data_IF_277212179103
#
_entry.id   IF_277212179103
#
_cell.length_a   1.000
_cell.length_b   1.000
_cell.length_c   1.000
_cell.angle_alpha   90.00
_cell.angle_beta   90.00
_cell.angle_gamma   90.00
#
_symmetry.space_group_name_H-M   'P 1'
#
loop_
_entity.id
_entity.type
_entity.pdbx_description
1 polymer ?
#
# COMPACT_ATOMS: atom_id res chain seq x y z
N UNK A 1 0.07 -21.33 -13.33
CA UNK A 1 -0.59 -20.82 -14.26
C UNK A 1 -0.96 -19.79 -15.18
N UNK A 2 -0.95 -19.37 -16.39
CA UNK A 2 -0.32 -18.02 -16.59
C UNK A 2 -2.13 -17.31 -16.93
N UNK A 3 -2.39 -16.17 -16.16
CA UNK A 3 -3.05 -15.38 -16.26
C UNK A 3 -3.35 -14.24 -16.82
N UNK A 4 -3.81 -13.66 -17.57
CA UNK A 4 -3.83 -12.54 -18.16
C UNK A 4 -4.18 -11.17 -17.58
N UNK A 5 -4.44 -11.46 -16.45
CA UNK A 5 -4.69 -10.28 -15.30
C UNK A 5 -4.21 -10.83 -14.26
N UNK A 6 -3.63 -10.10 -13.33
CA UNK A 6 -2.76 -10.40 -12.27
C UNK A 6 -3.99 -10.38 -10.94
N UNK A 7 -4.96 -9.31 -11.01
CA UNK A 7 -6.44 -9.28 -10.11
C UNK A 7 -6.95 -10.97 -10.71
N UNK A 8 -6.95 -12.02 -11.78
CA UNK A 8 -7.63 -12.81 -11.60
C UNK A 8 -6.87 -14.01 -11.02
N UNK A 9 -5.62 -13.92 -10.64
CA UNK A 9 -4.65 -14.86 -9.89
C UNK A 9 -5.23 -15.16 -8.41
N UNK A 10 -5.36 -14.25 -7.75
CA UNK A 10 -5.55 -14.08 -6.13
C UNK A 10 -6.70 -15.21 -6.04
N UNK A 11 -8.39 -14.83 -6.48
CA UNK A 11 -8.86 -15.21 -6.30
C UNK A 11 -8.81 -16.91 -6.88
N UNK A 12 -8.01 -17.11 -8.16
CA UNK A 12 -7.63 -18.56 -8.60
C UNK A 12 -6.88 -19.30 -7.13
N UNK A 13 -5.73 -18.36 -7.10
CA UNK A 13 -5.01 -18.90 -5.74
C UNK A 13 -5.61 -19.93 -4.62
N UNK A 14 -6.87 -19.18 -3.75
CA UNK A 14 -7.33 -19.56 -2.81
C UNK A 14 -8.72 -20.62 -2.82
N UNK A 15 -8.73 -20.67 -4.36
CA UNK A 15 -9.54 -21.18 -4.78
C UNK A 15 -9.00 -23.09 -4.45
N UNK A 16 -7.68 -22.86 -5.31
CA UNK A 16 -6.70 -24.24 -5.01
C UNK A 16 -6.46 -24.47 -3.63
N UNK A 17 -5.71 -23.27 -3.07
CA UNK A 17 -5.31 -23.85 -1.45
C UNK A 17 -6.68 -24.53 -0.55
N UNK A 18 -7.93 -23.96 -1.08
CA UNK A 18 -9.00 -24.68 -0.60
C UNK A 18 -9.26 -25.84 -0.70
N UNK A 19 -8.34 -26.59 -1.77
CA UNK A 19 -8.51 -28.17 -2.34
C UNK A 19 -7.15 -28.32 -1.81
N UNK A 20 -6.64 -27.52 -0.65
CA UNK A 20 -5.20 -28.19 -0.46
C UNK A 20 -3.78 -28.43 -1.34
N UNK A 21 -3.70 -27.42 -2.27
CA UNK A 21 -3.16 -27.39 -3.50
C UNK A 21 -1.92 -26.24 -3.31
N UNK A 22 -0.72 -26.59 -3.19
CA UNK A 22 0.46 -25.13 -2.59
C UNK A 22 0.43 -24.60 -4.52
N UNK A 23 0.39 -23.19 -3.95
CA UNK A 23 0.23 -21.93 -5.00
C UNK A 23 1.13 -20.91 -4.88
N UNK A 24 1.80 -20.85 -5.27
CA UNK A 24 2.61 -19.64 -5.46
C UNK A 24 2.15 -18.53 -6.77
N UNK A 25 2.12 -16.94 -5.79
CA UNK A 25 1.65 -16.55 -7.17
C UNK A 25 2.97 -15.50 -7.19
N UNK A 26 3.42 -15.56 -8.43
CA UNK A 26 4.50 -15.16 -9.35
C UNK A 26 4.62 -13.59 -8.87
N UNK A 27 5.46 -12.78 -8.10
CA UNK A 27 5.07 -10.95 -8.79
C UNK A 27 5.47 -10.05 -7.59
N UNK A 28 5.24 -9.16 -7.46
CA UNK A 28 5.38 -7.81 -6.26
C UNK A 28 4.09 -8.01 -5.42
N UNK A 29 3.25 -7.75 -6.35
CA UNK A 29 2.13 -7.60 -5.75
C UNK A 29 1.54 -9.03 -5.52
N UNK A 30 1.97 -10.20 -5.83
CA UNK A 30 1.88 -11.56 -4.93
C UNK A 30 2.44 -11.42 -3.53
N UNK A 31 3.95 -10.81 -3.20
CA UNK A 31 4.33 -11.29 -2.26
C UNK A 31 3.95 -9.92 -1.69
N UNK A 32 3.39 -8.86 -1.39
CA UNK A 32 2.96 -8.15 -0.75
C UNK A 32 1.36 -8.23 -0.03
N UNK A 33 0.92 -9.36 -0.85
CA UNK A 33 -0.87 -9.90 -0.54
C UNK A 33 -0.31 -11.23 0.39
N UNK A 34 1.19 -11.27 0.90
CA UNK A 34 1.28 -12.07 1.80
C UNK A 34 0.99 -11.82 2.97
N UNK A 35 0.37 -12.59 3.80
CA UNK A 35 0.31 -11.50 5.48
C UNK A 35 1.35 -10.75 6.01
N UNK A 36 2.35 -12.21 6.20
CA UNK A 36 3.72 -11.81 6.47
C UNK A 36 4.19 -10.27 6.49
N UNK A 37 4.19 -10.01 5.08
CA UNK A 37 4.61 -9.52 4.22
C UNK A 37 4.01 -7.80 4.27
N UNK A 38 2.90 -8.27 4.36
CA UNK A 38 1.24 -6.95 4.11
C UNK A 38 1.87 -6.55 5.87
N UNK A 39 1.84 -7.32 6.92
CA UNK A 39 2.05 -7.03 8.36
C UNK A 39 3.11 -6.05 8.42
N UNK A 40 4.26 -6.53 7.76
CA UNK A 40 5.36 -5.48 7.66
C UNK A 40 5.35 -4.23 6.93
N UNK A 41 4.91 -4.31 5.47
CA UNK A 41 4.18 -2.80 4.74
C UNK A 41 3.51 -1.96 5.78
N UNK A 42 2.00 -2.55 6.37
CA UNK A 42 1.39 -1.69 6.91
C UNK A 42 2.31 -0.90 8.37
N UNK A 43 3.28 -1.57 9.08
CA UNK A 43 3.97 -1.16 9.99
C UNK A 43 4.63 0.22 9.01
N UNK A 44 5.54 -0.17 8.24
CA UNK A 44 6.14 0.85 7.78
C UNK A 44 5.63 1.94 7.46
N UNK A 45 4.43 1.76 7.30
CA UNK A 45 3.76 2.78 6.41
C UNK A 45 2.74 3.78 7.85
N UNK A 46 2.77 2.74 8.72
CA UNK A 46 2.09 3.58 10.17
C UNK A 46 3.47 4.68 10.79
N UNK A 47 4.60 3.64 10.78
CA UNK A 47 5.98 4.55 11.05
C UNK A 47 6.26 5.80 10.06
N UNK A 48 5.95 5.54 9.17
CA UNK A 48 6.55 7.14 8.08
C UNK A 48 5.32 8.00 8.01
N UNK A 49 4.22 7.70 7.87
CA UNK A 49 2.94 7.99 7.55
C UNK A 49 1.46 8.42 8.51
N UNK A 50 1.53 9.01 9.71
CA UNK A 50 0.98 9.17 10.90
C UNK A 50 -0.70 9.21 10.18
N UNK A 51 -1.04 9.82 9.17
CA UNK A 51 -2.36 9.90 8.70
C UNK A 51 -2.82 8.47 8.22
N UNK A 52 -1.54 7.43 7.71
CA UNK A 52 -2.58 6.43 7.30
C UNK A 52 -3.39 5.36 8.23
N UNK A 53 -4.47 6.04 7.88
CA UNK A 53 -5.17 5.14 8.78
C UNK A 53 -5.95 3.84 8.60
N UNK A 54 -5.95 3.59 6.94
CA UNK A 54 -5.70 2.08 6.73
C UNK A 54 -4.65 0.81 7.00
N UNK A 55 -3.62 1.97 6.97
CA UNK A 55 -2.59 0.58 7.60
C UNK A 55 -2.56 0.58 9.07
N UNK A 56 -3.15 1.78 9.55
CA UNK A 56 -2.95 1.45 11.59
C UNK A 56 -3.97 0.53 11.60
N UNK A 57 -5.84 0.52 10.97
CA UNK A 57 -6.27 -0.42 11.38
C UNK A 57 -5.97 -1.85 11.19
N UNK A 58 -5.05 -1.54 9.79
CA UNK A 58 -4.40 -3.05 9.41
C UNK A 58 -4.29 -3.56 10.79
N UNK A 59 -2.75 -2.74 11.27
CA UNK A 59 -1.84 -3.29 12.09
C UNK A 59 -2.95 -3.49 13.88
N UNK A 60 -3.67 -2.26 14.33
CA UNK A 60 -3.92 -2.27 15.33
C UNK A 60 -5.07 -4.03 15.40
N UNK A 61 -5.71 -4.37 14.24
CA UNK A 61 -7.05 -5.05 14.44
C UNK A 61 -6.60 -6.09 14.05
N UNK A 62 -4.78 -6.41 13.45
CA UNK A 62 -4.16 -7.68 13.13
C UNK A 62 -3.89 -8.92 14.14
N UNK A 63 -3.50 -9.99 13.91
CA UNK A 63 -3.34 -10.91 14.00
C UNK A 63 -2.59 -11.27 16.06
N UNK A 64 -2.04 -9.83 16.10
CA UNK A 64 -0.66 -9.76 16.96
C UNK A 64 -1.62 -8.87 18.22
N UNK A 65 -2.31 -7.90 17.51
CA UNK A 65 -2.76 -6.90 18.23
C UNK A 65 -4.19 -7.08 18.94
N UNK A 66 -4.99 -7.44 17.85
CA UNK A 66 -6.69 -7.60 18.03
C UNK A 66 -7.23 -6.89 19.15
N UNK A 67 -7.06 -5.57 18.87
CA UNK A 67 -7.69 -4.59 19.49
C UNK A 67 -9.44 -4.62 19.37
N UNK A 68 -10.16 -4.70 20.36
CA UNK A 68 -11.75 -4.81 20.43
C UNK A 68 -12.30 -3.45 19.65
N UNK A 69 -13.48 -3.42 18.95
CA UNK A 69 -14.04 -2.49 18.59
C UNK A 69 -14.11 -1.18 19.57
N UNK A 70 -14.37 -1.99 20.78
CA UNK A 70 -14.83 -0.74 21.74
C UNK A 70 -13.41 -0.34 22.69
N UNK A 71 -12.44 -0.40 22.39
CA UNK A 71 -11.07 -0.12 22.48
C UNK A 71 -10.75 1.10 21.26
N UNK A 72 -11.07 0.51 20.34
CA UNK A 72 -11.06 1.37 19.00
C UNK A 72 -11.62 2.40 18.53
N UNK A 73 -12.79 2.46 19.27
CA UNK A 73 -13.33 3.09 19.25
C UNK A 73 -13.36 4.28 20.36
N UNK A 74 -12.63 3.95 21.72
CA UNK A 74 -12.31 4.91 22.72
C UNK A 74 -11.03 5.83 21.99
N UNK A 75 -9.58 4.84 21.30
CA UNK A 75 -8.57 5.52 20.60
C UNK A 75 -8.83 6.24 19.91
N UNK A 76 -10.60 5.99 19.14
CA UNK A 76 -10.47 6.98 18.22
C UNK A 76 -11.51 8.24 18.74
N UNK A 77 -12.05 8.01 19.53
CA UNK A 77 -12.51 9.30 20.52
C UNK A 77 -10.83 10.23 21.02
N UNK A 78 -9.83 9.32 21.58
CA UNK A 78 -9.39 10.33 21.76
C UNK A 78 -8.17 10.86 20.42
N UNK A 79 -8.37 10.43 19.10
CA UNK A 79 -7.46 11.10 18.00
C UNK A 79 -8.51 12.38 17.75
N UNK A 80 -9.92 12.35 17.92
CA UNK A 80 -10.50 13.67 17.57
C UNK A 80 -10.61 14.38 19.13
N UNK A 81 -10.03 14.26 20.13
CA UNK A 81 -9.66 14.99 21.09
C UNK A 81 -8.58 15.65 21.16
N UNK A 82 -7.40 15.01 20.22
CA UNK A 82 -6.61 15.56 20.14
C UNK A 82 -6.01 16.72 18.65
N UNK A 83 -7.17 16.34 18.01
CA UNK A 83 -7.30 17.21 16.67
C UNK A 83 -8.10 18.18 17.03
N UNK A 84 -8.14 18.87 18.07
CA UNK A 84 -9.15 20.44 18.34
C UNK A 84 -10.37 20.13 18.66
N UNK A 85 -11.28 18.97 18.63
CA UNK A 85 -12.80 18.55 18.81
C UNK A 85 -13.49 18.90 17.58
N UNK A 86 -15.08 18.88 17.64
CA UNK A 86 -15.40 19.17 16.75
C UNK A 86 -15.71 20.47 16.34
N UNK A 87 -14.55 21.32 15.54
CA UNK A 87 -14.56 22.67 14.63
C UNK A 87 -16.48 23.22 14.66
N UNK A 88 -16.49 24.56 15.14
CA UNK A 88 -17.68 25.35 14.38
C UNK A 88 -17.40 25.63 13.13
N UNK A 89 -18.40 25.01 12.30
CA UNK A 89 -18.22 25.08 10.42
C UNK A 89 -18.11 26.54 10.38
N UNK A 90 -17.13 27.21 10.42
CA UNK A 90 -16.60 28.90 9.85
C UNK A 90 -16.09 28.05 8.63
N UNK A 91 -15.94 28.95 7.77
CA UNK A 91 -15.80 29.32 5.85
C UNK A 91 -14.00 28.82 6.48
N UNK A 92 -13.66 29.59 7.65
CA UNK A 92 -11.95 29.66 7.47
C UNK A 92 -11.84 27.98 8.11
N UNK A 93 -12.93 27.11 8.84
CA UNK A 93 -12.39 26.24 9.35
C UNK A 93 -12.35 25.11 7.99
N UNK A 94 -13.16 25.37 7.05
CA UNK A 94 -13.07 24.40 5.60
C UNK A 94 -12.11 24.67 5.23
N UNK A 95 -11.26 25.58 4.82
CA UNK A 95 -10.10 26.05 3.92
C UNK A 95 -9.06 25.69 4.84
N UNK A 96 -9.15 25.60 6.10
CA UNK A 96 -7.80 25.08 6.93
C UNK A 96 -7.94 23.34 6.75
N UNK A 97 -9.23 23.10 6.82
CA UNK A 97 -9.20 21.69 6.32
C UNK A 97 -8.51 20.92 5.14
N UNK A 98 -9.01 21.99 4.43
CA UNK A 98 -8.42 21.45 3.12
C UNK A 98 -6.93 22.02 2.64
N UNK A 99 -6.48 22.33 3.58
CA UNK A 99 -4.60 22.72 3.26
C UNK A 99 -4.22 21.43 3.32
N UNK A 100 -2.65 21.47 2.74
CA UNK A 100 -1.67 20.29 3.42
C UNK A 100 -1.42 20.07 5.00
N UNK A 101 -1.35 21.34 5.89
CA UNK A 101 -1.42 21.38 6.94
C UNK A 101 -2.99 21.13 7.50
N UNK A 102 -3.70 20.49 7.05
CA UNK A 102 -4.80 20.13 8.01
C UNK A 102 -4.51 19.31 9.03
N UNK A 103 -5.05 19.48 10.54
CA UNK A 103 -4.86 18.62 11.56
C UNK A 103 -6.52 17.65 11.44
N UNK A 104 -6.21 16.54 10.48
CA UNK A 104 -6.83 15.68 10.32
C UNK A 104 -6.58 14.61 11.43
N UNK A 105 -7.87 14.44 12.54
CA UNK A 105 -7.58 13.36 13.58
C UNK A 105 -6.89 11.86 13.14
N UNK A 106 -5.66 11.28 13.37
CA UNK A 106 -5.24 10.50 13.52
C UNK A 106 -5.05 9.45 14.12
N UNK A 107 -5.09 7.83 14.16
CA UNK A 107 -4.75 7.01 14.79
C UNK A 107 -3.48 7.20 15.83
N UNK A 108 -2.34 7.24 14.90
CA UNK A 108 -0.96 7.32 15.10
C UNK A 108 -0.64 8.28 16.28
N UNK A 109 -1.48 9.46 16.27
CA UNK A 109 -1.47 10.62 17.32
C UNK A 109 -1.79 9.99 18.89
N UNK A 110 -3.18 9.49 18.33
CA UNK A 110 -4.07 9.05 20.06
C UNK A 110 -2.95 7.44 20.39
N UNK A 111 -2.56 6.79 19.41
CA UNK A 111 -1.53 5.80 20.06
C UNK A 111 -0.20 6.27 20.65
N UNK A 112 0.63 7.45 20.31
CA UNK A 112 1.23 8.66 20.69
C UNK A 112 1.30 8.91 22.01
N UNK A 113 -0.23 9.22 22.76
CA UNK A 113 -0.79 9.83 23.53
C UNK A 113 -2.00 9.09 23.68
N UNK A 114 -2.38 8.28 24.24
CA UNK A 114 -3.73 7.28 24.26
C UNK A 114 -3.99 7.65 25.39
N UNK A 115 -3.60 8.53 26.44
CA UNK A 115 -4.17 9.41 27.44
C UNK A 115 -4.83 8.42 29.08
N UNK A 116 -5.74 8.70 29.65
CA UNK A 116 -6.56 7.74 30.75
C UNK A 116 -6.53 6.48 30.34
N UNK A 117 -5.83 5.84 31.43
CA UNK A 117 -6.60 4.01 31.13
C UNK A 117 -8.07 3.58 31.32
N UNK A 118 -8.15 4.58 32.34
CA UNK A 118 -9.94 3.96 32.58
C UNK A 118 -11.03 4.21 30.93
N UNK A 119 -10.60 4.65 29.61
CA UNK A 119 -11.19 4.43 28.48
C UNK A 119 -11.33 3.55 28.00
N UNK A 120 -10.38 2.33 28.32
CA UNK A 120 -10.12 1.40 27.67
C UNK A 120 -10.31 0.05 28.45
N UNK A 121 -10.57 -1.42 28.11
CA UNK A 121 -10.07 -2.50 28.55
C UNK A 121 -8.29 -2.55 29.11
N UNK A 122 -8.72 -2.77 30.42
CA UNK A 122 -7.48 -3.51 30.80
C UNK A 122 -6.00 -4.04 29.62
N UNK A 123 -6.61 -5.06 29.06
CA UNK A 123 -6.19 -5.75 28.06
C UNK A 123 -5.61 -4.74 26.76
N UNK A 124 -6.69 -3.82 26.50
CA UNK A 124 -6.53 -2.83 25.26
C UNK A 124 -5.68 -1.94 25.10
N UNK A 125 -5.32 -1.58 26.83
CA UNK A 125 -4.53 -0.59 26.99
C UNK A 125 -3.09 -0.89 27.37
N UNK A 126 -2.73 -2.08 27.63
CA UNK A 126 -1.57 -2.64 27.62
C UNK A 126 -1.18 -2.53 26.22
N UNK A 127 -1.95 -3.01 25.45
CA UNK A 127 -1.68 -3.50 23.90
C UNK A 127 -1.48 -2.33 23.46
N UNK A 128 -2.55 -0.75 23.19
CA UNK A 128 -1.80 0.35 23.25
C UNK A 128 -0.66 1.11 23.48
N UNK A 129 -0.45 0.57 24.97
CA UNK A 129 0.73 0.93 25.24
C UNK A 129 2.03 0.53 24.46
N UNK A 130 2.32 -1.30 24.64
CA UNK A 130 3.44 -1.35 23.63
C UNK A 130 2.97 -1.25 22.32
N UNK A 131 2.31 -1.34 21.73
CA UNK A 131 2.25 -0.42 20.43
C UNK A 131 2.87 0.71 20.36
N UNK A 132 3.19 1.41 21.11
CA UNK A 132 3.28 3.00 20.94
C UNK A 132 4.55 3.24 21.25
N UNK A 133 5.38 2.24 22.17
CA UNK A 133 6.12 1.89 22.21
C UNK A 133 7.43 1.60 21.18
N UNK A 134 6.83 0.36 20.48
CA UNK A 134 7.35 0.13 19.54
C UNK A 134 7.37 0.76 18.37
N UNK A 135 6.02 1.88 18.38
CA UNK A 135 6.30 3.09 17.06
C UNK A 135 7.65 3.82 17.58
N UNK A 136 7.35 4.25 18.72
CA UNK A 136 8.60 5.33 19.16
C UNK A 136 10.15 4.85 18.36
N UNK A 137 9.98 3.73 19.09
CA UNK A 137 11.41 3.00 18.41
C UNK A 137 11.88 2.78 16.83
N UNK A 138 10.84 2.23 16.76
CA UNK A 138 10.98 2.21 14.83
C UNK A 138 10.80 3.74 14.27
N UNK A 139 10.22 4.59 14.39
CA UNK A 139 10.50 6.51 14.42
C UNK A 139 11.92 6.50 14.57
N UNK A 140 12.34 5.99 15.74
CA UNK A 140 13.75 6.71 15.65
C UNK A 140 14.67 6.22 15.01
N UNK A 141 14.57 4.87 14.20
CA UNK A 141 15.19 4.45 13.10
C UNK A 141 15.13 5.05 11.88
N UNK A 142 14.30 5.96 11.27
CA UNK A 142 13.70 6.99 10.45
C UNK A 142 15.10 7.09 9.32
N UNK A 143 15.89 7.72 9.84
CA UNK A 143 17.45 7.90 9.92
C UNK A 143 18.16 6.96 9.14
N UNK A 144 18.25 5.43 9.56
CA UNK A 144 19.15 4.68 9.20
C UNK A 144 18.97 4.12 7.64
N UNK A 145 19.37 3.25 7.11
CA UNK A 145 19.39 2.95 6.07
C UNK A 145 18.38 2.10 5.67
N UNK A 146 17.50 1.86 4.30
CA UNK A 146 16.72 1.15 4.48
C UNK A 146 16.18 -0.32 4.64
N UNK A 147 17.20 -0.59 4.33
CA UNK A 147 17.54 -2.42 4.43
C UNK A 147 17.57 -2.61 6.37
N UNK A 148 18.10 -1.69 6.65
CA UNK A 148 18.02 -1.76 8.05
C UNK A 148 17.25 -1.57 9.03
N UNK A 149 16.06 -0.40 8.28
CA UNK A 149 14.81 -0.42 9.09
C UNK A 149 13.89 -1.45 8.56
N UNK A 150 13.87 -1.84 7.95
CA UNK A 150 12.64 -2.88 7.47
C UNK A 150 13.31 -4.22 7.87
N UNK A 151 14.52 -4.42 8.24
CA UNK A 151 15.33 -5.29 9.33
C UNK A 151 14.82 -5.40 10.87
N UNK A 152 14.85 -3.98 11.17
CA UNK A 152 14.30 -3.55 12.86
C UNK A 152 12.70 -3.82 12.33
N UNK A 153 11.60 -3.59 11.81
CA UNK A 153 10.75 -3.40 11.57
C UNK A 153 10.03 -5.39 11.68
N UNK A 154 10.59 -6.34 11.33
CA UNK A 154 10.39 -7.71 11.31
C UNK A 154 10.98 -8.18 12.16
N UNK A 155 12.42 -7.49 13.04
CA UNK A 155 12.45 -7.76 14.60
C UNK A 155 11.60 -7.39 15.22
N UNK A 156 11.23 -6.25 15.66
CA UNK A 156 10.66 -5.96 15.95
C UNK A 156 8.86 -6.41 16.15
N UNK A 157 8.05 -6.60 15.00
CA UNK A 157 7.24 -7.91 14.96
C UNK A 157 7.01 -8.96 15.39
N UNK A 158 8.10 -9.65 15.43
CA UNK A 158 8.92 -10.96 15.43
C UNK A 158 8.01 -12.23 14.30
N UNK A 159 7.82 -11.43 13.11
CA UNK A 159 7.16 -12.21 12.00
C UNK A 159 7.91 -13.25 11.61
N UNK A 160 9.56 -12.81 11.57
CA UNK A 160 10.00 -14.56 11.33
C UNK A 160 10.16 -15.37 12.39
N UNK A 161 9.53 -15.17 13.49
CA UNK A 161 9.47 -16.29 14.47
C UNK A 161 7.75 -17.03 13.59
N UNK A 162 6.90 -16.30 13.59
CA UNK A 162 5.94 -16.94 13.64
C UNK A 162 5.65 -17.64 12.30
N UNK A 163 5.86 -17.03 11.17
CA UNK A 163 6.07 -17.40 9.81
C UNK A 163 6.80 -19.23 9.76
N UNK A 164 7.88 -19.39 10.55
CA UNK A 164 8.78 -20.59 10.70
C UNK A 164 7.91 -21.01 11.64
N UNK A 165 6.69 -20.68 12.54
CA UNK A 165 5.89 -21.47 13.62
C UNK A 165 4.85 -22.02 12.68
N UNK A 166 4.47 -21.30 11.62
CA UNK A 166 3.19 -21.92 10.71
C UNK A 166 3.86 -23.04 9.91
N UNK A 167 4.97 -22.32 9.28
CA UNK A 167 5.47 -23.48 8.13
C UNK A 167 5.90 -25.10 8.58
N UNK A 168 6.24 -24.83 10.46
CA UNK A 168 6.82 -26.12 11.17
C UNK A 168 5.50 -27.25 11.32
N UNK A 169 4.05 -26.32 11.34
CA UNK A 169 2.87 -26.75 11.49
C UNK A 169 2.50 -27.48 10.31
N UNK A 170 2.71 -27.21 9.16
CA UNK A 170 2.29 -27.66 7.81
C UNK A 170 3.56 -28.41 7.24
N UNK A 171 4.27 -28.71 7.74
CA UNK A 171 5.91 -29.37 7.06
C UNK A 171 6.56 -28.89 6.28
N UNK A 172 6.11 -28.18 5.64
CA UNK A 172 7.00 -27.00 4.57
C UNK A 172 8.39 -26.47 5.06
N UNK A 173 9.24 -27.11 4.04
CA UNK A 173 10.63 -26.61 4.50
C UNK A 173 10.69 -24.76 4.17
N UNK A 174 10.96 -23.98 5.14
CA UNK A 174 11.27 -22.72 5.28
C UNK A 174 9.59 -21.55 5.07
N UNK A 175 10.02 -20.75 6.14
CA UNK A 175 9.11 -19.95 6.39
C UNK A 175 9.21 -18.77 6.33
N UNK A 176 10.52 -18.54 5.94
CA UNK A 176 10.61 -16.91 5.64
C UNK A 176 11.45 -16.28 4.30
N UNK A 177 11.16 -17.41 3.95
CA UNK A 177 11.62 -16.91 1.97
C UNK A 177 10.51 -15.77 1.56
N UNK A 178 9.72 -15.52 1.61
CA UNK A 178 8.56 -14.61 1.34
C UNK A 178 9.35 -12.93 2.18
N UNK A 179 9.46 -13.01 3.45
CA UNK A 179 10.35 -12.14 3.95
C UNK A 179 11.80 -11.52 3.46
N UNK A 180 12.45 -12.69 3.34
CA UNK A 180 14.12 -12.68 2.47
C UNK A 180 13.44 -12.05 0.91
N UNK A 181 12.97 -12.40 0.39
CA UNK A 181 12.42 -11.80 -1.08
C UNK A 181 11.74 -10.64 -0.70
N UNK A 182 11.24 -9.98 0.14
CA UNK A 182 10.73 -8.68 0.48
C UNK A 182 11.90 -8.19 0.65
N UNK A 183 12.75 -8.83 1.38
CA UNK A 183 14.29 -7.48 2.12
C UNK A 183 15.43 -7.33 0.89
N UNK A 184 15.12 -8.43 0.13
CA UNK A 184 16.04 -8.82 -1.35
C UNK A 184 15.07 -6.99 -2.26
N UNK A 185 14.32 -7.11 -2.44
CA UNK A 185 13.56 -6.03 -3.14
C UNK A 185 13.57 -4.39 -2.53
N UNK A 186 13.67 -4.29 -1.73
CA UNK A 186 13.88 -3.47 -0.61
C UNK A 186 15.74 -2.64 -0.76
N UNK A 187 16.58 -3.95 -0.83
CA UNK A 187 17.71 -3.61 -1.22
C UNK A 187 17.96 -3.08 -2.70
N UNK A 188 17.23 -3.87 -3.35
CA UNK A 188 17.17 -3.77 -4.78
C UNK A 188 16.82 -2.25 -5.34
N UNK A 189 16.04 -1.89 -4.13
CA UNK A 189 15.42 -0.40 -4.55
C UNK A 189 16.34 0.73 -4.03
N UNK A 190 16.97 0.40 -2.85
CA UNK A 190 17.61 1.17 -2.48
C UNK A 190 19.07 0.98 -3.08
N UNK A 191 19.53 0.73 -3.40
CA UNK A 191 20.85 0.42 -4.51
C UNK A 191 20.54 1.45 -5.43
N UNK A 192 19.51 1.09 -6.84
CA UNK A 192 18.98 1.65 -7.42
C UNK A 192 18.81 3.36 -7.34
N UNK A 193 17.92 3.57 -6.22
CA UNK A 193 17.41 5.28 -6.18
C UNK A 193 19.05 5.36 -5.58
N UNK A 194 19.93 5.25 -4.84
CA UNK A 194 21.53 5.44 -4.40
C UNK A 194 22.02 5.58 -5.61
N UNK A 195 22.15 5.09 -6.96
CA UNK A 195 22.65 5.23 -8.03
C UNK A 195 21.99 6.02 -8.90
N UNK A 196 20.81 6.98 -9.07
CA UNK A 196 20.32 6.87 -10.04
C UNK A 196 20.66 9.00 -9.75
N UNK A 197 21.45 9.12 -8.77
CA UNK A 197 21.05 10.69 -8.37
C UNK A 197 22.53 11.24 -8.60
N UNK A 198 23.02 12.19 -10.02
CA UNK A 198 24.24 12.54 -10.35
C UNK A 198 24.70 13.72 -9.22
N UNK A 199 23.77 14.31 -8.41
CA UNK A 199 24.38 15.47 -7.90
C UNK A 199 24.60 16.03 -6.69
N UNK A 200 23.72 14.65 -5.93
CA UNK A 200 24.02 14.59 -4.65
C UNK A 200 23.51 13.25 -4.09
N UNK A 201 23.88 12.71 -3.18
CA UNK A 201 23.45 10.92 -2.84
C UNK A 201 21.92 11.26 -2.04
N UNK A 202 21.44 11.09 -2.80
CA UNK A 202 19.65 11.31 -1.83
C UNK A 202 19.67 9.88 -1.82
N UNK A 203 19.51 9.69 -0.34
CA UNK A 203 19.31 7.88 0.15
C UNK A 203 18.03 7.63 0.54
N UNK A 204 17.98 6.55 -0.17
CA UNK A 204 16.53 5.93 -0.15
C UNK A 204 15.44 6.32 0.93
N UNK A 205 14.57 6.81 1.01
CA UNK A 205 13.94 7.41 1.84
C UNK A 205 12.25 6.14 1.59
N UNK A 206 11.96 5.99 3.22
CA UNK A 206 10.97 5.24 3.78
C UNK A 206 9.50 5.85 2.60
N UNK A 207 9.39 7.17 2.57
CA UNK A 207 8.40 7.34 1.74
C UNK A 207 8.43 6.83 -0.33
N UNK A 208 9.77 7.20 -0.45
CA UNK A 208 9.74 6.46 -1.77
C UNK A 208 9.67 4.99 -1.74
N UNK A 209 9.96 4.64 -1.06
CA UNK A 209 9.86 2.65 -1.30
C UNK A 209 7.98 2.70 -1.44
N UNK A 210 7.67 3.08 -0.15
CA UNK A 210 6.05 3.51 -0.29
C UNK A 210 5.69 3.46 -1.49
N UNK A 211 5.48 4.42 -1.78
CA UNK A 211 5.00 4.77 -3.18
C UNK A 211 5.61 3.76 -4.42
N UNK A 212 6.71 3.40 -4.52
CA UNK A 212 7.09 2.48 -4.99
C UNK A 212 6.16 1.31 -5.45
N UNK A 213 6.21 1.20 -3.83
CA UNK A 213 4.99 -0.36 -4.13
C UNK A 213 3.75 -0.30 -4.17
N UNK A 214 3.65 1.10 -3.93
CA UNK A 214 1.58 1.26 -4.27
C UNK A 214 1.88 1.86 -6.05
N UNK A 215 2.83 2.52 -6.28
CA UNK A 215 2.62 1.52 -8.22
C UNK A 215 3.00 0.27 -8.44
N UNK A 216 3.79 -0.19 -8.18
CA UNK A 216 4.19 -1.81 -8.08
C UNK A 216 3.07 -2.35 -7.95
N UNK A 217 2.42 -2.51 -6.94
CA UNK A 217 0.97 -3.06 -6.89
C UNK A 217 -0.15 -2.87 -7.96
N UNK A 218 -0.60 -1.59 -8.08
CA UNK A 218 -1.00 -1.07 -9.68
C UNK A 218 -0.76 -1.66 -10.91
N UNK A 219 0.61 -1.65 -11.04
CA UNK A 219 0.85 -2.17 -13.03
C UNK A 219 0.80 -3.24 -12.55
N UNK A 220 1.22 -4.43 -11.82
CA UNK A 220 1.23 -5.29 -11.56
C UNK A 220 -0.37 -5.82 -11.65
N UNK A 221 -1.49 -5.99 -11.20
CA UNK A 221 -2.79 -6.13 -10.85
C UNK A 221 -3.16 -6.00 -12.78
N UNK A 222 -2.87 -4.82 -13.36
CA UNK A 222 -3.35 -5.33 -15.04
C UNK A 222 -3.04 -4.12 -15.64
N UNK A 223 -2.92 -4.15 -17.03
CA UNK A 223 -3.00 -3.23 -17.68
C UNK A 223 -4.17 -3.08 -17.80
N UNK A 224 -4.95 -1.81 -18.37
CA UNK A 224 -6.39 -1.77 -18.41
C UNK A 224 -6.40 -2.18 -20.27
N UNK A 225 -7.82 -3.04 -20.23
CA UNK A 225 -8.28 -3.91 -21.41
C UNK A 225 -7.52 -2.96 -22.90
N UNK A 226 -6.96 -3.37 -23.65
CA UNK A 226 -7.06 -2.73 -24.95
C UNK A 226 -8.13 -2.33 -25.50
N UNK A 227 -8.45 -1.42 -25.77
CA UNK A 227 -9.74 -0.41 -26.42
C UNK A 227 -9.30 -1.65 -28.05
N UNK A 228 -10.49 -2.32 -27.62
CA UNK A 228 -10.68 -3.10 -29.41
C UNK A 228 -11.42 -1.71 -30.06
N UNK A 229 -10.95 -1.52 -31.29
CA UNK A 229 -11.02 -0.36 -31.88
C UNK A 229 -11.52 -1.16 -33.06
N UNK A 230 -13.06 -1.50 -32.88
CA UNK A 230 -13.74 -1.89 -33.89
C UNK A 230 -13.65 -1.49 -35.18
N UNK A 231 -12.58 -2.05 -35.59
CA UNK A 231 -12.88 -1.79 -37.38
C UNK A 231 -14.24 -2.33 -38.02
N UNK A 232 -15.30 -1.17 -38.39
CA UNK A 232 -16.49 -1.76 -38.62
C UNK A 232 -15.65 -2.03 -40.32
N UNK A 233 -15.47 -3.47 -40.45
CA UNK A 233 -15.32 -4.07 -41.69
C UNK A 233 -16.85 -4.27 -42.19
N UNK A 234 -16.64 -3.25 -42.80
CA UNK A 234 -18.48 -3.51 -43.27
C UNK A 234 -19.10 -4.77 -43.94
N UNK A 235 -20.22 -4.94 -43.40
CA UNK A 235 -20.96 -5.84 -43.46
C UNK A 235 -22.25 -4.95 -44.39
N UNK A 236 -22.04 -4.86 -46.00
CA UNK A 236 -23.30 -4.78 -46.49
C UNK A 236 -24.67 -5.34 -46.55
N UNK A 237 -25.43 -4.18 -45.77
CA UNK A 237 -26.88 -4.73 -46.12
C UNK A 237 -27.58 -3.23 -46.34
N UNK A 238 -27.91 -2.88 -47.17
CA UNK A 238 -28.69 -2.05 -47.88
C UNK A 238 -30.31 -2.65 -47.31
N UNK A 239 -31.32 -1.17 -47.29
CA UNK A 239 -31.25 -0.24 -46.38
C UNK A 239 -32.28 -0.26 -45.95
N UNK A 240 -32.45 0.24 -44.63
CA UNK A 240 -33.58 0.74 -43.89
C UNK A 240 -33.19 2.52 -43.88
N UNK A 241 -33.91 2.96 -44.57
CA UNK A 241 -34.50 4.75 -45.00
C UNK A 241 -34.37 5.48 -43.12
N UNK A 242 -33.88 6.41 -42.90
CA UNK A 242 -33.54 7.13 -41.65
C UNK A 242 -34.64 8.18 -42.08
N UNK A 243 -34.84 9.00 -41.18
CA UNK A 243 -35.31 10.62 -41.46
C UNK A 243 -34.36 11.58 -40.74
N UNK A 244 -33.69 12.23 -41.69
CA UNK A 244 -33.15 13.93 -41.69
C UNK A 244 -32.57 14.00 -40.09
N UNK A 245 -31.01 14.66 -40.84
CA UNK A 245 -30.15 15.75 -40.32
C UNK A 245 -29.83 15.95 -39.14
N UNK A 246 -28.53 16.06 -39.26
CA UNK A 246 -27.61 17.16 -38.17
C UNK A 246 -26.13 16.95 -38.79
N UNK A 247 -25.72 18.43 -39.45
CA UNK A 247 -24.49 18.50 -39.96
C UNK A 247 -23.20 19.58 -38.85
N UNK A 248 -22.30 18.80 -38.89
CA UNK A 248 -21.08 19.73 -38.94
C UNK A 248 -20.26 19.08 -37.36
N UNK A 249 -19.18 19.07 -37.79
CA UNK A 249 -17.87 19.67 -38.58
C UNK A 249 -16.08 18.64 -38.48
N UNK A 250 -15.67 18.86 -39.35
CA UNK A 250 -14.57 18.29 -39.47
C UNK A 250 -13.24 18.46 -38.87
N UNK A 251 -12.17 16.90 -38.80
CA UNK A 251 -10.86 17.38 -38.48
C UNK A 251 -9.90 16.43 -37.98
N UNK A 252 -9.89 15.66 -37.88
CA UNK A 252 -7.99 15.34 -39.01
C UNK A 252 -7.18 14.43 -38.49
N UNK A 253 -6.50 13.84 -38.98
CA UNK A 253 -5.94 12.49 -38.92
C UNK A 253 -4.68 12.00 -38.10
N UNK A 254 -4.91 10.97 -37.31
CA UNK A 254 -3.85 10.67 -36.85
C UNK A 254 -2.41 10.78 -37.80
N UNK A 255 -1.28 10.10 -36.91
CA UNK A 255 -0.44 8.64 -36.61
C UNK A 255 0.19 8.67 -35.79
N UNK A 256 0.28 6.78 -35.74
CA UNK A 256 1.15 5.98 -35.40
C UNK A 256 2.85 6.90 -34.56
N UNK A 257 3.40 6.37 -33.20
CA UNK A 257 3.04 4.92 -32.58
C UNK A 257 4.26 4.44 -31.91
N UNK A 258 4.11 3.75 -30.80
CA UNK A 258 5.58 3.09 -29.70
C UNK A 258 4.98 2.09 -29.36
N UNK A 259 5.62 0.87 -29.90
CA UNK A 259 6.19 -0.28 -28.44
C UNK A 259 7.24 -0.22 -27.48
N UNK A 260 6.56 -0.02 -26.47
CA UNK A 260 7.53 0.49 -25.20
C UNK A 260 7.81 -0.68 -24.28
N UNK A 261 8.81 -1.01 -24.31
CA UNK A 261 9.25 -1.80 -23.42
C UNK A 261 9.66 -1.94 -21.58
N UNK A 262 10.00 -2.25 -21.03
CA UNK A 262 9.58 -2.11 -19.54
C UNK A 262 10.77 -1.36 -19.02
N UNK A 263 11.72 -0.94 -19.76
CA UNK A 263 12.67 0.49 -18.81
C UNK A 263 12.24 1.45 -18.31
N UNK A 264 10.97 2.26 -18.56
CA UNK A 264 11.10 3.53 -18.56
C UNK A 264 10.19 3.86 -17.24
N UNK A 265 9.51 3.59 -16.16
CA UNK A 265 8.93 3.92 -15.07
C UNK A 265 9.98 4.46 -14.35
N UNK A 266 11.19 4.37 -14.31
CA UNK A 266 12.22 4.74 -13.66
C UNK A 266 12.44 6.37 -14.22
N UNK A 267 12.34 6.51 -15.58
CA UNK A 267 12.69 7.64 -16.11
C UNK A 267 11.05 8.73 -15.92
N UNK A 268 10.10 8.21 -15.90
CA UNK A 268 9.01 9.11 -15.58
C UNK A 268 8.66 10.23 -14.17
N UNK A 269 9.24 9.62 -13.24
CA UNK A 269 9.27 10.28 -12.03
C UNK A 269 10.23 11.19 -11.82
N UNK A 270 11.41 11.56 -12.82
CA UNK A 270 12.51 12.50 -12.44
C UNK A 270 12.08 13.85 -13.72
N UNK A 271 11.35 13.96 -14.24
CA UNK A 271 10.76 15.26 -15.01
C UNK A 271 9.22 15.95 -14.84
N UNK A 272 9.03 15.99 -13.80
CA UNK A 272 8.21 17.39 -13.28
C UNK A 272 8.88 18.32 -12.76
N UNK A 273 8.16 19.66 -13.90
CA UNK A 273 9.38 20.59 -13.29
C UNK A 273 8.48 22.00 -12.03
N UNK A 274 8.98 22.12 -11.65
CA UNK A 274 8.39 22.86 -10.07
C UNK A 274 7.09 23.51 -10.15
#
# INVERSE_FOLDING_TARGET
MLVRRNADAAPIADALRARGIPVEVVGLAGLLSIPEVADVVAMLRLVAEPTAGTAAMQVLTGPRWRLGGRDLAALWRRALGLAGGPNESSPESIAAAAGPDSDTPCLADALSDPGPADCYSAAGYRRIVALAGELKLLRAQLGHCLPDLVAEVRRVLGVDCEARAKSAATAEWSGTEHLDAFSDVVAKYAERATSSCTEVPAKASVAGLLAYLDVAAEVENGLPPRSRRLHATGCRCSPCMPPRAWVAGRGGRAPVGWSFPVDRVAEHLVNRPR
#
